data_IF_549737643185
#
_entry.id   IF_549737643185
#
_cell.length_a   1.000
_cell.length_b   1.000
_cell.length_c   1.000
_cell.angle_alpha   90.00
_cell.angle_beta   90.00
_cell.angle_gamma   90.00
#
_symmetry.space_group_name_H-M   'P 1'
#
loop_
_entity.id
_entity.type
_entity.pdbx_description
1 polymer ?
#
# COMPACT_ATOMS: atom_id res chain seq x y z
N UNK A 1 8.66 1.52 12.70
CA UNK A 1 7.03 1.94 12.59
C UNK A 1 6.90 1.00 11.49
N UNK A 2 5.24 0.52 11.09
CA UNK A 2 5.02 -0.43 10.07
C UNK A 2 4.65 0.99 8.80
N UNK A 3 5.10 1.03 8.12
CA UNK A 3 4.76 1.90 6.61
C UNK A 3 2.94 2.06 6.73
N UNK A 4 2.57 3.31 6.19
CA UNK A 4 0.94 3.47 6.01
C UNK A 4 0.82 3.70 4.67
N UNK A 5 0.53 3.09 3.83
CA UNK A 5 0.32 3.14 2.54
C UNK A 5 -0.98 3.95 2.16
N UNK A 6 -1.71 5.48 2.05
CA UNK A 6 -2.95 5.45 1.40
C UNK A 6 -3.18 5.39 -0.28
N UNK A 7 -3.44 4.81 -0.76
CA UNK A 7 -3.90 4.48 -2.14
C UNK A 7 -4.95 4.43 -2.84
N UNK A 8 -5.82 5.25 -3.77
CA UNK A 8 -7.40 5.50 -3.77
C UNK A 8 -7.51 4.23 -5.24
N UNK A 9 -7.17 4.60 -5.33
CA UNK A 9 -6.41 3.32 -7.19
C UNK A 9 -6.16 1.82 -6.87
N UNK A 10 -7.63 1.21 -6.97
CA UNK A 10 -7.03 -0.61 -6.71
C UNK A 10 -5.98 -1.02 -7.55
N UNK A 11 -5.52 -0.79 -8.28
CA UNK A 11 -4.93 -1.10 -9.02
C UNK A 11 -3.49 -1.01 -8.83
N UNK A 12 -3.24 0.47 -8.18
CA UNK A 12 -2.06 1.06 -7.90
C UNK A 12 -2.45 0.40 -6.06
N UNK A 13 -3.09 0.07 -5.52
CA UNK A 13 -2.68 -0.35 -3.92
C UNK A 13 -2.33 -1.77 -4.45
N UNK A 14 -3.38 -2.71 -5.14
CA UNK A 14 -2.58 -3.73 -5.71
C UNK A 14 -0.89 -4.21 -5.80
N UNK A 15 -0.65 -3.15 -6.56
CA UNK A 15 0.93 -2.79 -6.86
C UNK A 15 1.63 -2.66 -5.91
N UNK A 16 1.18 -1.62 -4.78
CA UNK A 16 1.91 -1.69 -3.08
C UNK A 16 1.75 -2.93 -2.65
N UNK A 17 0.86 -3.51 -2.53
CA UNK A 17 0.77 -4.91 -1.32
C UNK A 17 1.80 -6.22 -2.49
N UNK A 18 1.82 -6.12 -3.64
CA UNK A 18 2.75 -6.91 -5.05
C UNK A 18 4.20 -6.67 -4.28
N UNK A 19 4.46 -5.15 -4.26
CA UNK A 19 5.93 -4.70 -3.89
C UNK A 19 6.14 -4.86 -2.36
N UNK A 20 5.39 -4.61 -1.39
CA UNK A 20 5.55 -5.50 0.00
C UNK A 20 5.81 -6.77 0.17
N UNK A 21 4.84 -7.54 -0.47
CA UNK A 21 5.56 -8.86 -0.63
C UNK A 21 6.81 -9.10 -1.35
N UNK A 22 7.06 -8.70 -2.40
CA UNK A 22 8.49 -8.92 -2.86
C UNK A 22 9.58 -8.18 -1.71
N UNK A 23 9.80 -7.68 -1.16
CA UNK A 23 10.56 -7.17 -0.18
C UNK A 23 11.37 -5.78 -0.38
N UNK A 24 10.61 -5.28 -1.84
CA UNK A 24 11.24 -3.96 -2.59
C UNK A 24 10.72 -2.91 -1.96
N UNK A 25 9.59 -2.85 -0.62
CA UNK A 25 9.54 -1.58 -0.16
C UNK A 25 9.22 -2.03 1.11
N UNK A 26 9.30 -0.79 2.25
CA UNK A 26 9.66 -0.99 3.67
C UNK A 26 7.38 -2.08 3.65
N UNK A 27 7.33 -2.86 4.86
CA UNK A 27 6.40 -3.84 5.05
C UNK A 27 5.18 -2.69 5.87
N UNK A 28 3.71 -2.50 5.46
CA UNK A 28 3.06 -1.58 5.76
C UNK A 28 1.66 -1.71 5.56
N UNK A 29 1.04 -1.16 5.76
CA UNK A 29 -0.67 -1.46 5.51
C UNK A 29 -0.67 -0.41 4.46
N UNK A 30 -1.86 -1.15 3.24
CA UNK A 30 -2.40 -0.46 2.12
C UNK A 30 -3.77 -0.35 2.36
N UNK A 31 -4.06 1.37 2.74
CA UNK A 31 -5.52 1.89 2.95
C UNK A 31 -5.83 2.52 1.72
N UNK A 32 -7.17 2.14 1.50
CA UNK A 32 -7.69 2.42 0.03
C UNK A 32 -8.95 3.42 0.24
N UNK A 33 -9.25 3.53 1.23
CA UNK A 33 -10.37 4.47 1.89
C UNK A 33 -9.78 6.40 1.48
N UNK A 34 -10.60 7.02 0.54
CA UNK A 34 -10.40 8.33 0.51
C UNK A 34 -10.56 9.15 1.99
N UNK A 35 -9.57 9.45 2.67
CA UNK A 35 -9.59 10.21 3.69
C UNK A 35 -10.58 11.84 3.12
N UNK A 36 -11.63 11.50 3.30
CA UNK A 36 -12.73 13.16 3.01
C UNK A 36 -12.68 13.46 4.63
#
# INVERSE_FOLDING_TARGET
>A
MPAYYNEIDPHAAQWLRNLIAAGHIAPGDVDERSIV
#
